data_IF_416255691132
#
_entry.id   IF_416255691132
#
_cell.length_a   1.000
_cell.length_b   1.000
_cell.length_c   1.000
_cell.angle_alpha   90.00
_cell.angle_beta   90.00
_cell.angle_gamma   90.00
#
_symmetry.space_group_name_H-M   'P 1'
#
loop_
_entity.id
_entity.type
_entity.pdbx_description
1 polymer ?
#
# COMPACT_ATOMS: atom_id res chain seq x y z
N UNK A 1 -16.47 47.22 22.67
CA UNK A 1 -16.44 46.78 21.39
C UNK A 1 -16.74 45.35 21.06
N UNK A 2 -17.88 44.87 20.80
CA UNK A 2 -18.39 43.39 20.39
C UNK A 2 -18.31 43.36 18.70
N UNK A 3 -17.48 41.89 18.61
CA UNK A 3 -17.27 40.65 17.49
C UNK A 3 -16.61 39.88 18.00
N UNK A 4 -17.08 38.70 17.11
CA UNK A 4 -18.28 37.98 16.87
C UNK A 4 -17.96 36.82 16.72
N UNK A 5 -19.24 35.70 17.41
CA UNK A 5 -18.56 34.46 17.63
C UNK A 5 -19.35 33.68 16.18
N UNK A 6 -17.96 33.16 15.40
CA UNK A 6 -18.43 32.21 14.29
C UNK A 6 -18.11 30.78 14.54
N UNK A 7 -20.10 30.51 14.50
CA UNK A 7 -19.83 28.78 15.37
C UNK A 7 -20.16 28.04 14.15
N UNK A 8 -18.67 28.22 12.96
CA UNK A 8 -19.31 26.74 11.74
C UNK A 8 -19.91 25.76 11.96
N UNK A 9 -20.48 25.01 11.52
CA UNK A 9 -21.35 23.50 11.68
C UNK A 9 -20.63 22.81 11.38
N UNK A 10 -20.84 21.50 12.35
CA UNK A 10 -20.69 20.24 11.62
C UNK A 10 -21.26 19.50 10.60
N UNK A 11 -20.61 19.71 9.67
CA UNK A 11 -21.03 19.07 8.65
C UNK A 11 -21.21 17.47 8.73
N UNK A 12 -22.56 16.74 8.82
CA UNK A 12 -22.68 15.58 9.27
C UNK A 12 -22.86 14.34 7.54
N UNK A 13 -21.91 14.03 7.13
CA UNK A 13 -21.38 13.38 6.06
C UNK A 13 -21.58 12.22 5.90
N UNK A 14 -23.44 12.03 5.25
CA UNK A 14 -24.49 11.05 5.35
C UNK A 14 -23.41 9.65 4.91
N UNK A 15 -22.98 8.42 5.16
CA UNK A 15 -22.67 7.36 4.71
C UNK A 15 -24.06 7.03 4.24
N UNK A 16 -24.18 6.56 2.87
CA UNK A 16 -25.20 5.84 1.98
C UNK A 16 -24.58 5.03 2.00
N UNK A 17 -24.59 3.71 2.36
CA UNK A 17 -24.66 2.11 2.28
C UNK A 17 -25.64 1.98 1.93
N UNK A 18 -25.87 1.90 0.52
CA UNK A 18 -26.84 1.00 -0.62
C UNK A 18 -26.08 -0.07 -1.37
N UNK A 19 -25.80 -1.44 -0.58
CA UNK A 19 -25.32 -2.00 -1.53
C UNK A 19 -26.48 -3.73 -0.77
N UNK A 20 -27.65 -3.14 -1.71
CA UNK A 20 -28.60 -4.51 -1.79
C UNK A 20 -28.40 -5.41 -2.54
N UNK A 21 -27.44 -6.98 -1.53
CA UNK A 21 -27.31 -7.64 -2.47
C UNK A 21 -29.30 -8.78 -2.66
N UNK A 22 -29.25 -8.58 -4.00
CA UNK A 22 -30.65 -9.41 -4.65
C UNK A 22 -30.03 -11.17 -4.97
N UNK A 23 -29.47 -11.73 -3.98
CA UNK A 23 -29.16 -13.18 -4.20
C UNK A 23 -29.94 -13.84 -2.81
N UNK A 24 -31.14 -13.64 -2.61
CA UNK A 24 -31.99 -14.97 -1.81
C UNK A 24 -33.14 -14.83 -2.35
N UNK A 25 -33.30 -15.47 -3.80
CA UNK A 25 -34.48 -16.00 -4.55
C UNK A 25 -35.09 -17.11 -3.19
N UNK A 26 -35.66 -16.93 -3.00
CA UNK A 26 -36.55 -18.14 -2.08
C UNK A 26 -36.84 -19.01 -2.68
N UNK A 27 -35.94 -20.32 -2.32
CA UNK A 27 -36.06 -21.51 -2.77
C UNK A 27 -37.79 -21.95 -2.31
N UNK A 28 -38.60 -21.80 -2.78
CA UNK A 28 -39.98 -22.51 -2.37
C UNK A 28 -39.88 -23.68 -2.59
N UNK A 29 -39.63 -24.49 -1.25
CA UNK A 29 -39.66 -26.05 -1.40
C UNK A 29 -41.62 -26.26 -1.78
N UNK A 30 -41.62 -26.00 -2.82
CA UNK A 30 -42.99 -26.93 -3.10
C UNK A 30 -42.61 -28.68 -2.58
N UNK A 31 -43.18 -28.84 -1.60
CA UNK A 31 -43.48 -30.26 -1.44
C UNK A 31 -44.30 -30.50 -2.22
N UNK A 32 -43.98 -32.23 -2.58
CA UNK A 32 -44.94 -32.56 -3.57
C UNK A 32 -45.99 -32.93 -2.55
N UNK A 33 -47.36 -32.55 -2.93
CA UNK A 33 -48.36 -33.26 -2.57
C UNK A 33 -48.77 -34.86 -3.31
N UNK A 34 -47.81 -35.91 -2.86
CA UNK A 34 -48.00 -37.19 -3.15
C UNK A 34 -49.30 -37.59 -2.63
N UNK A 35 -50.05 -38.02 -3.22
CA UNK A 35 -51.25 -39.15 -3.14
C UNK A 35 -51.71 -39.82 -2.21
N UNK A 36 -52.81 -39.23 -2.13
CA UNK A 36 -54.35 -39.60 -1.68
C UNK A 36 -55.27 -40.01 -2.08
N UNK A 37 -55.10 -41.54 -3.70
CA UNK A 37 -56.04 -41.96 -4.17
C UNK A 37 -56.60 -43.26 -4.25
N UNK A 38 -57.21 -43.46 -2.33
CA UNK A 38 -58.14 -44.79 -2.46
C UNK A 38 -59.28 -44.70 -1.60
N UNK A 39 -59.94 -43.73 -1.55
CA UNK A 39 -60.94 -43.76 -0.31
C UNK A 39 -62.25 -43.16 -1.61
N UNK A 40 -61.95 -42.62 -2.74
CA UNK A 40 -62.97 -42.52 -4.08
C UNK A 40 -63.12 -43.39 -4.61
N UNK A 41 -63.05 -44.77 -4.66
CA UNK A 41 -62.82 -45.89 -5.69
C UNK A 41 -63.46 -46.96 -5.14
N UNK A 42 -64.38 -46.60 -3.68
CA UNK A 42 -64.96 -47.59 -3.00
C UNK A 42 -66.35 -46.88 -2.74
N UNK A 43 -66.99 -45.88 -3.21
CA UNK A 43 -68.52 -46.14 -3.35
C UNK A 43 -69.35 -45.93 -4.17
N UNK A 44 -68.46 -46.32 -5.34
CA UNK A 44 -69.07 -46.49 -7.12
C UNK A 44 -69.48 -47.79 -7.28
N UNK A 45 -68.99 -49.02 -6.30
CA UNK A 45 -69.65 -50.37 -6.30
C UNK A 45 -70.75 -50.55 -5.81
N UNK A 46 -70.96 -49.73 -4.98
CA UNK A 46 -72.12 -50.17 -4.27
C UNK A 46 -73.89 -49.97 -4.75
N UNK A 47 -73.33 -48.97 -5.96
CA UNK A 47 -74.41 -48.62 -6.53
C UNK A 47 -75.93 -49.71 -7.85
N UNK A 48 -74.90 -50.83 -7.86
CA UNK A 48 -74.86 -51.88 -9.50
C UNK A 48 -75.48 -52.79 -9.09
N UNK A 49 -76.05 -53.38 -7.74
CA UNK A 49 -76.77 -54.87 -7.18
C UNK A 49 -77.71 -54.65 -6.71
N UNK A 50 -78.62 -54.14 -7.59
CA UNK A 50 -79.74 -53.60 -7.43
C UNK A 50 -80.60 -54.54 -8.63
N UNK A 51 -80.39 -55.86 -8.97
CA UNK A 51 -81.34 -56.76 -9.66
C UNK A 51 -81.67 -57.94 -9.28
N UNK A 52 -83.05 -58.52 -8.82
CA UNK A 52 -83.54 -59.62 -8.45
C UNK A 52 -83.31 -60.80 -7.67
N UNK A 53 -84.21 -60.96 -6.89
CA UNK A 53 -84.88 -62.55 -6.87
C UNK A 53 -86.23 -62.40 -5.86
N UNK A 54 -87.17 -62.36 -6.84
CA UNK A 54 -88.45 -62.83 -5.51
C UNK A 54 -88.08 -64.46 -5.52
N UNK A 55 -87.86 -64.81 -4.35
CA UNK A 55 -87.87 -66.07 -3.67
C UNK A 55 -88.28 -66.20 -2.20
N UNK A 56 -89.53 -67.56 -1.97
CA UNK A 56 -90.21 -67.54 -1.07
C UNK A 56 -89.34 -67.59 -0.19
N UNK A 57 -89.45 -67.51 1.21
CA UNK A 57 -88.49 -67.62 2.21
C UNK A 57 -89.35 -69.14 3.01
N UNK A 58 -88.49 -70.02 3.12
CA UNK A 58 -89.31 -70.91 4.57
C UNK A 58 -89.35 -70.25 5.55
N UNK A 59 -90.09 -70.57 6.76
CA UNK A 59 -89.92 -69.87 7.93
C UNK A 59 -89.55 -71.42 8.50
N UNK A 60 -88.64 -72.01 8.39
CA UNK A 60 -87.94 -72.85 9.30
C UNK A 60 -88.24 -72.47 10.78
N UNK A 61 -89.12 -72.24 11.64
CA UNK A 61 -88.76 -72.03 13.09
C UNK A 61 -87.53 -72.57 13.99
N UNK A 62 -86.83 -71.63 14.31
CA UNK A 62 -85.10 -71.76 14.60
C UNK A 62 -85.26 -72.74 16.27
N UNK A 63 -84.98 -73.42 16.93
CA UNK A 63 -85.19 -73.63 18.03
C UNK A 63 -85.03 -72.60 18.97
N UNK A 64 -85.23 -71.50 20.20
CA UNK A 64 -84.89 -71.02 21.20
C UNK A 64 -83.34 -71.39 21.38
N UNK A 65 -82.72 -72.17 21.76
CA UNK A 65 -81.10 -72.52 21.99
C UNK A 65 -80.39 -72.58 20.50
N UNK A 66 -80.81 -72.44 19.29
CA UNK A 66 -80.38 -71.80 18.24
C UNK A 66 -80.21 -70.43 17.59
N UNK A 67 -80.89 -69.53 18.87
CA UNK A 67 -81.44 -68.01 18.39
C UNK A 67 -79.91 -67.41 19.54
N UNK A 68 -79.89 -68.70 20.81
CA UNK A 68 -79.23 -67.87 21.84
C UNK A 68 -77.58 -67.82 21.33
N UNK A 69 -77.23 -69.20 20.58
CA UNK A 69 -75.97 -69.25 20.15
C UNK A 69 -75.55 -68.15 19.09
N UNK A 70 -76.60 -67.91 18.38
CA UNK A 70 -76.35 -66.71 17.43
C UNK A 70 -76.32 -65.62 17.81
N UNK A 71 -76.69 -65.08 18.97
CA UNK A 71 -76.57 -64.13 19.49
C UNK A 71 -75.27 -64.54 20.38
N UNK A 72 -74.52 -65.30 21.10
CA UNK A 72 -73.22 -65.26 21.72
C UNK A 72 -72.11 -65.29 20.91
N UNK A 73 -72.85 -66.22 19.59
CA UNK A 73 -71.37 -65.94 18.67
C UNK A 73 -71.27 -64.75 17.88
N UNK A 74 -72.38 -63.63 18.28
CA UNK A 74 -72.11 -62.11 17.62
C UNK A 74 -71.89 -61.36 18.10
N UNK A 75 -71.77 -61.31 19.63
CA UNK A 75 -71.25 -60.95 20.43
C UNK A 75 -69.71 -61.05 21.33
N UNK A 76 -69.22 -62.64 20.76
CA UNK A 76 -67.62 -62.98 21.00
C UNK A 76 -67.36 -62.26 19.47
N UNK A 77 -67.97 -62.21 17.98
CA UNK A 77 -67.23 -61.70 16.99
C UNK A 77 -67.23 -60.17 17.11
N UNK A 78 -68.46 -59.31 18.05
CA UNK A 78 -68.26 -58.15 18.22
C UNK A 78 -67.34 -57.72 19.03
N UNK A 79 -67.10 -58.21 20.27
CA UNK A 79 -65.94 -58.46 21.20
C UNK A 79 -64.40 -58.87 20.93
N UNK A 80 -64.22 -59.85 19.51
CA UNK A 80 -63.26 -59.67 19.13
C UNK A 80 -62.40 -58.69 18.27
N UNK A 81 -63.65 -58.33 17.12
CA UNK A 81 -63.59 -56.95 16.21
C UNK A 81 -63.13 -55.16 17.15
N UNK A 82 -63.61 -55.45 18.65
CA UNK A 82 -63.22 -54.05 19.42
C UNK A 82 -62.02 -54.08 20.01
N UNK A 83 -61.55 -55.53 20.15
CA UNK A 83 -59.82 -55.97 20.83
C UNK A 83 -59.40 -55.64 20.01
N UNK A 84 -59.42 -56.23 18.77
CA UNK A 84 -58.72 -55.74 16.87
C UNK A 84 -58.34 -54.09 17.05
N UNK A 85 -59.76 -53.53 17.07
CA UNK A 85 -59.87 -51.57 16.64
C UNK A 85 -58.52 -51.64 18.41
N UNK A 86 -58.90 -51.86 19.36
CA UNK A 86 -58.27 -51.39 20.16
C UNK A 86 -56.98 -51.50 20.32
N UNK A 87 -56.04 -52.55 20.00
CA UNK A 87 -54.90 -52.99 19.86
C UNK A 87 -54.53 -52.24 18.43
N UNK A 88 -55.17 -51.75 17.40
CA UNK A 88 -54.38 -51.04 16.13
C UNK A 88 -54.55 -49.80 16.68
N UNK A 89 -55.38 -48.90 17.29
CA UNK A 89 -55.24 -48.25 17.82
C UNK A 89 -54.00 -47.99 19.06
N UNK A 90 -54.21 -48.17 19.63
CA UNK A 90 -52.35 -48.45 20.30
C UNK A 90 -51.28 -48.73 19.85
N UNK A 91 -51.21 -49.44 18.75
CA UNK A 91 -49.72 -49.38 17.60
C UNK A 91 -50.07 -47.76 17.05
N UNK A 92 -51.16 -47.68 16.48
CA UNK A 92 -51.32 -46.47 15.92
C UNK A 92 -50.43 -45.10 16.93
N UNK A 93 -50.98 -44.97 18.40
CA UNK A 93 -50.26 -44.07 19.16
C UNK A 93 -49.05 -44.24 19.58
N UNK A 94 -48.64 -45.42 19.51
CA UNK A 94 -47.06 -46.30 19.71
C UNK A 94 -46.08 -45.26 18.46
N UNK A 95 -46.85 -45.69 17.15
CA UNK A 95 -45.66 -45.08 16.00
C UNK A 95 -45.92 -43.49 16.09
N UNK A 96 -47.29 -42.58 16.47
CA UNK A 96 -46.88 -41.05 16.41
C UNK A 96 -46.02 -40.91 17.74
N UNK A 97 -45.86 -41.56 18.77
CA UNK A 97 -45.13 -41.33 20.12
C UNK A 97 -43.58 -41.57 19.38
N UNK A 98 -43.14 -42.25 18.76
CA UNK A 98 -42.13 -42.66 17.92
C UNK A 98 -41.66 -41.43 17.38
N UNK A 99 -41.90 -40.91 16.34
CA UNK A 99 -42.72 -39.73 15.50
C UNK A 99 -42.10 -38.85 16.35
N UNK A 100 -42.96 -38.44 17.02
CA UNK A 100 -42.66 -37.35 18.39
C UNK A 100 -41.49 -37.06 18.55
N UNK A 101 -40.84 -38.68 19.49
CA UNK A 101 -39.22 -38.62 19.81
C UNK A 101 -38.49 -37.98 18.89
N UNK A 102 -38.38 -38.76 17.67
CA UNK A 102 -37.67 -38.48 16.36
C UNK A 102 -37.68 -37.19 16.06
N UNK A 103 -38.72 -36.33 15.58
CA UNK A 103 -38.80 -34.98 15.58
C UNK A 103 -38.31 -34.18 16.69
N UNK A 104 -38.57 -34.46 17.92
CA UNK A 104 -37.93 -34.12 19.28
C UNK A 104 -35.99 -34.25 18.57
N UNK A 105 -35.59 -35.06 18.46
CA UNK A 105 -34.19 -35.32 18.44
C UNK A 105 -33.61 -34.37 17.69
N UNK A 106 -34.22 -34.39 15.97
CA UNK A 106 -33.87 -33.53 15.38
C UNK A 106 -34.32 -32.17 15.35
N UNK A 107 -34.50 -31.78 16.58
CA UNK A 107 -34.76 -30.17 16.73
C UNK A 107 -33.86 -29.82 17.68
N UNK A 108 -33.69 -30.91 18.67
CA UNK A 108 -32.27 -31.10 19.34
C UNK A 108 -31.24 -30.37 18.73
N UNK A 109 -31.25 -31.69 17.83
CA UNK A 109 -29.32 -31.81 17.11
C UNK A 109 -29.79 -30.00 16.52
N UNK A 110 -30.12 -29.65 15.37
CA UNK A 110 -30.73 -28.57 14.68
C UNK A 110 -30.62 -27.14 15.65
N UNK A 111 -31.05 -27.61 17.46
CA UNK A 111 -30.81 -26.25 17.78
C UNK A 111 -28.90 -26.20 18.04
N UNK A 112 -28.34 -27.37 18.50
CA UNK A 112 -27.26 -27.52 18.60
C UNK A 112 -25.70 -27.00 17.73
N UNK A 113 -26.81 -27.32 16.01
CA UNK A 113 -25.98 -26.82 15.02
C UNK A 113 -26.23 -25.04 14.55
N UNK A 114 -27.05 -24.03 15.17
CA UNK A 114 -27.70 -23.54 15.73
C UNK A 114 -26.85 -22.88 16.13
N UNK A 115 -26.47 -23.28 17.52
CA UNK A 115 -25.50 -22.98 18.74
C UNK A 115 -24.30 -22.41 17.78
N UNK A 116 -23.61 -23.56 17.39
CA UNK A 116 -22.46 -23.63 16.68
C UNK A 116 -22.19 -22.51 15.47
N UNK A 117 -23.20 -22.50 14.86
CA UNK A 117 -23.10 -21.50 13.96
C UNK A 117 -23.16 -19.67 14.64
N UNK A 118 -23.95 -19.73 15.75
CA UNK A 118 -24.15 -18.46 16.34
C UNK A 118 -22.60 -18.06 17.08
N UNK A 119 -21.79 -19.17 17.74
CA UNK A 119 -20.16 -19.08 17.90
C UNK A 119 -19.54 -18.41 16.97
N UNK A 120 -19.90 -19.42 15.68
CA UNK A 120 -18.87 -19.47 14.67
C UNK A 120 -18.68 -17.58 13.99
N UNK A 121 -20.22 -17.41 13.75
CA UNK A 121 -20.08 -15.88 13.29
C UNK A 121 -19.80 -15.26 14.49
N UNK A 122 -20.11 -15.12 15.84
CA UNK A 122 -19.36 -13.82 16.76
C UNK A 122 -18.37 -14.38 16.20
N UNK A 123 -17.26 -15.06 16.67
CA UNK A 123 -15.94 -15.44 16.87
C UNK A 123 -15.46 -14.66 15.17
N UNK A 124 -16.27 -14.54 14.05
CA UNK A 124 -16.25 -13.93 13.15
C UNK A 124 -16.08 -12.63 13.62
N UNK A 125 -16.92 -11.89 13.86
CA UNK A 125 -17.70 -10.34 14.35
C UNK A 125 -16.53 -9.95 14.81
N UNK A 126 -15.76 -10.76 16.14
CA UNK A 126 -15.13 -10.23 16.81
C UNK A 126 -13.23 -10.01 16.29
N UNK A 127 -13.06 -10.91 15.19
CA UNK A 127 -11.74 -10.92 14.45
C UNK A 127 -12.05 -9.51 13.29
N UNK A 128 -13.28 -9.31 12.90
CA UNK A 128 -13.15 -8.27 11.98
C UNK A 128 -13.20 -6.99 12.67
N UNK A 129 -13.76 -7.02 13.62
CA UNK A 129 -13.29 -6.06 15.07
C UNK A 129 -12.10 -5.47 15.12
N UNK A 130 -11.76 -6.35 15.40
CA UNK A 130 -9.97 -6.46 16.07
C UNK A 130 -9.34 -6.10 14.42
N UNK A 131 -9.51 -6.00 13.42
CA UNK A 131 -8.43 -6.31 12.26
C UNK A 131 -9.03 -4.17 12.25
N UNK A 132 -10.62 -3.93 12.50
CA UNK A 132 -10.60 -3.05 12.26
C UNK A 132 -10.24 -1.61 12.86
N UNK A 133 -9.35 -2.29 14.28
CA UNK A 133 -9.20 -1.45 15.50
C UNK A 133 -7.32 -1.26 14.81
N UNK A 134 -7.18 -1.96 14.47
CA UNK A 134 -5.99 -2.18 14.09
C UNK A 134 -5.60 -1.37 12.72
N UNK A 135 -6.67 -1.23 11.71
CA UNK A 135 -6.56 -0.70 10.66
C UNK A 135 -6.46 0.85 11.73
N UNK A 136 -7.56 1.40 12.02
CA UNK A 136 -7.49 2.53 12.50
C UNK A 136 -6.60 3.20 13.23
N UNK A 137 -5.64 1.90 13.93
CA UNK A 137 -4.63 2.11 14.48
C UNK A 137 -3.40 3.05 13.59
N UNK A 138 -3.38 2.59 12.47
CA UNK A 138 -2.40 2.74 11.08
C UNK A 138 -2.74 3.87 10.45
N UNK A 139 -4.00 4.19 10.58
CA UNK A 139 -4.57 5.64 10.06
C UNK A 139 -4.19 6.79 10.87
N UNK A 140 -4.32 6.93 12.21
CA UNK A 140 -4.00 7.90 12.96
C UNK A 140 -2.69 7.91 13.25
N UNK A 141 -1.63 6.87 12.86
CA UNK A 141 -0.18 6.75 12.37
C UNK A 141 0.09 7.80 11.53
N UNK A 142 -0.51 7.26 10.04
CA UNK A 142 -0.23 8.11 8.90
C UNK A 142 -0.61 9.63 9.15
N UNK A 143 -1.77 9.55 9.85
CA UNK A 143 -2.69 11.35 9.96
C UNK A 143 -1.44 12.40 10.91
N UNK A 144 -1.07 11.93 12.04
CA UNK A 144 0.19 12.35 12.67
C UNK A 144 1.58 12.39 11.98
N UNK A 145 1.78 11.70 10.79
CA UNK A 145 3.02 11.66 10.27
C UNK A 145 2.96 12.70 9.04
N UNK A 146 1.57 12.32 8.86
CA UNK A 146 1.53 13.51 7.51
C UNK A 146 0.92 15.12 8.18
N UNK A 147 0.70 15.47 9.16
CA UNK A 147 0.91 16.50 9.86
C UNK A 147 2.16 17.15 10.33
N UNK A 148 3.15 16.38 10.63
CA UNK A 148 4.67 16.71 11.12
C UNK A 148 5.12 16.95 9.54
N UNK A 149 5.06 16.50 8.68
CA UNK A 149 5.09 16.69 7.32
C UNK A 149 4.94 17.90 6.96
N UNK A 150 3.94 17.84 7.00
CA UNK A 150 3.24 19.54 6.70
C UNK A 150 3.73 20.63 8.21
N UNK A 151 3.98 20.68 8.99
CA UNK A 151 5.04 21.26 9.53
C UNK A 151 6.48 21.84 9.21
N UNK A 152 6.79 20.52 9.00
CA UNK A 152 8.31 21.06 8.66
C UNK A 152 8.19 21.67 7.42
N UNK A 153 7.50 21.50 6.63
CA UNK A 153 7.33 22.15 5.01
C UNK A 153 6.67 23.68 5.66
N UNK A 154 5.99 23.81 6.19
CA UNK A 154 5.97 25.86 6.57
C UNK A 154 7.12 26.04 7.21
N UNK A 155 8.15 25.57 7.97
CA UNK A 155 8.84 25.93 8.34
C UNK A 155 10.01 26.03 7.01
N UNK A 156 10.72 25.32 6.48
CA UNK A 156 10.95 25.42 5.59
C UNK A 156 10.72 26.45 4.45
N UNK A 157 9.46 26.61 3.66
CA UNK A 157 8.82 27.84 3.30
C UNK A 157 8.92 29.20 3.91
N UNK A 158 9.03 29.13 5.45
CA UNK A 158 9.36 30.29 5.96
C UNK A 158 10.68 30.79 5.89
N UNK A 159 11.99 29.58 5.79
CA UNK A 159 13.00 29.88 5.99
C UNK A 159 13.83 30.22 4.72
N UNK A 160 13.35 30.21 3.72
CA UNK A 160 13.29 30.18 1.77
C UNK A 160 12.78 31.96 1.51
N UNK A 161 11.51 32.00 2.25
CA UNK A 161 11.26 33.52 2.37
C UNK A 161 12.54 34.19 3.06
N UNK A 162 12.86 33.87 3.99
CA UNK A 162 13.86 34.59 4.94
C UNK A 162 14.85 34.47 4.09
N UNK A 163 15.83 34.02 3.86
CA UNK A 163 16.75 33.62 2.27
C UNK A 163 16.79 34.60 1.39
N UNK A 164 15.42 34.62 0.59
CA UNK A 164 14.74 35.81 -0.53
C UNK A 164 15.00 37.24 0.07
N UNK A 165 14.30 37.45 1.19
CA UNK A 165 14.30 38.71 1.85
C UNK A 165 16.23 39.16 1.61
N UNK A 166 16.88 38.28 2.73
CA UNK A 166 18.32 39.19 2.42
C UNK A 166 18.87 38.91 1.13
N UNK A 167 18.51 37.97 0.35
CA UNK A 167 19.27 38.29 -1.38
C UNK A 167 19.04 39.44 -1.55
N UNK A 168 17.19 39.82 -1.58
CA UNK A 168 17.04 41.16 -2.07
C UNK A 168 17.40 42.39 -1.74
N UNK A 169 17.69 42.15 -0.29
CA UNK A 169 18.56 43.36 0.51
C UNK A 169 20.34 43.44 -0.11
N UNK A 170 20.77 42.19 -0.01
CA UNK A 170 22.04 42.42 -0.87
C UNK A 170 21.73 42.54 -2.41
N UNK A 171 20.92 42.74 -3.22
CA UNK A 171 20.89 43.00 -4.46
C UNK A 171 20.96 44.65 -4.39
N UNK A 172 20.29 44.80 -3.61
CA UNK A 172 19.64 46.45 -3.25
C UNK A 172 21.31 47.45 -2.67
N UNK A 173 21.75 47.05 -1.80
CA UNK A 173 23.24 47.32 -1.47
C UNK A 173 23.94 46.96 -2.75
N UNK A 174 24.42 46.29 -3.43
CA UNK A 174 25.56 45.95 -4.38
C UNK A 174 24.65 47.29 -5.75
N UNK A 175 23.64 47.47 -5.83
CA UNK A 175 23.40 48.17 -6.68
C UNK A 175 23.49 49.45 -6.22
N UNK A 176 23.57 49.95 -4.53
CA UNK A 176 23.99 51.03 -4.40
C UNK A 176 25.75 51.61 -4.67
N UNK A 177 26.60 50.46 -4.17
CA UNK A 177 27.59 50.40 -4.49
C UNK A 177 28.34 50.37 -5.88
N UNK A 178 27.59 49.58 -6.67
CA UNK A 178 27.75 50.06 -8.40
C UNK A 178 27.57 51.57 -8.73
N UNK A 179 26.93 52.32 -8.01
CA UNK A 179 26.17 53.82 -8.68
C UNK A 179 27.45 54.10 -7.77
N UNK A 180 27.69 54.35 -6.42
CA UNK A 180 29.03 54.98 -5.64
C UNK A 180 30.71 54.69 -6.35
N UNK A 181 30.75 53.32 -6.88
CA UNK A 181 32.05 53.16 -7.83
C UNK A 181 31.95 54.26 -8.91
N UNK A 182 30.78 54.04 -9.50
CA UNK A 182 30.85 54.93 -10.98
C UNK A 182 30.81 56.51 -10.75
N UNK A 183 30.68 56.62 -9.47
CA UNK A 183 30.74 58.17 -9.15
C UNK A 183 31.86 58.80 -8.82
N UNK A 184 32.27 58.22 -8.22
CA UNK A 184 33.94 58.07 -7.50
C UNK A 184 35.35 57.84 -8.71
N UNK A 185 34.52 56.88 -9.94
CA UNK A 185 35.63 56.92 -11.27
C UNK A 185 35.24 57.65 -11.77
N UNK A 186 34.64 58.43 -12.06
CA UNK A 186 33.97 59.91 -13.27
C UNK A 186 34.30 61.09 -12.28
N UNK A 187 34.77 60.84 -10.85
CA UNK A 187 36.16 62.03 -10.56
C UNK A 187 37.10 61.73 -10.45
N UNK A 188 37.78 60.39 -10.33
CA UNK A 188 39.26 59.83 -10.87
C UNK A 188 39.16 60.22 -12.13
N UNK A 189 38.53 60.33 -13.07
CA UNK A 189 38.31 60.54 -14.46
C UNK A 189 38.79 62.09 -14.58
N UNK A 190 37.71 62.85 -14.03
CA UNK A 190 38.34 64.27 -13.77
C UNK A 190 39.32 64.64 -13.37
N UNK A 191 39.94 64.35 -11.88
CA UNK A 191 41.32 64.47 -11.55
C UNK A 191 41.94 64.05 -12.68
N UNK A 192 42.55 63.25 -13.38
CA UNK A 192 42.62 62.90 -14.94
C UNK A 192 43.24 64.13 -15.72
N UNK A 193 42.30 64.36 -16.19
CA UNK A 193 41.66 65.12 -17.03
C UNK A 193 42.40 66.81 -16.70
N UNK A 194 42.19 66.84 -15.12
CA UNK A 194 42.70 68.15 -15.17
C UNK A 194 44.68 68.14 -15.07
N UNK A 195 44.89 66.62 -14.58
CA UNK A 195 46.01 66.64 -14.33
C UNK A 195 46.90 67.06 -16.06
N UNK A 196 46.36 66.09 -16.82
CA UNK A 196 46.71 65.92 -18.17
C UNK A 196 46.76 67.72 -18.65
N UNK A 197 45.90 68.44 -18.02
CA UNK A 197 45.51 69.84 -18.75
C UNK A 197 47.47 70.87 -18.44
N UNK A 198 47.49 70.33 -17.24
CA UNK A 198 48.56 71.57 -16.07
C UNK A 198 50.15 70.90 -16.80
N UNK A 199 49.96 69.35 -17.08
CA UNK A 199 51.29 69.07 -17.32
C UNK A 199 51.56 68.80 -19.12
N UNK A 200 50.34 69.83 -19.68
CA UNK A 200 50.99 70.56 -20.83
C UNK A 200 51.46 71.67 -21.00
N UNK A 201 52.18 72.47 -19.90
CA UNK A 201 52.73 73.40 -19.69
C UNK A 201 54.17 72.79 -19.06
N UNK A 202 54.90 72.42 -19.65
CA UNK A 202 56.54 72.77 -20.16
C UNK A 202 57.90 71.86 -20.69
N UNK A 203 58.74 72.33 -21.10
CA UNK A 203 59.90 71.92 -21.65
C UNK A 203 60.07 70.64 -22.51
N UNK A 204 60.72 71.55 -23.66
CA UNK A 204 61.78 70.26 -24.21
C UNK A 204 62.77 69.78 -23.83
N UNK A 205 62.33 68.51 -23.08
CA UNK A 205 63.80 67.76 -22.34
C UNK A 205 64.22 66.84 -23.69
N UNK A 206 66.10 67.09 -23.81
CA UNK A 206 66.16 66.32 -24.88
C UNK A 206 66.32 64.84 -24.83
N UNK A 207 65.86 64.30 -25.81
CA UNK A 207 66.17 63.01 -26.24
C UNK A 207 67.52 62.30 -26.01
N UNK A 208 67.27 60.76 -25.08
CA UNK A 208 68.76 60.17 -24.66
C UNK A 208 67.98 58.85 -24.79
N UNK A 209 68.07 58.22 -25.73
CA UNK A 209 68.58 56.66 -26.19
C UNK A 209 67.85 55.40 -26.22
N UNK A 210 67.18 55.03 -27.31
CA UNK A 210 67.15 53.74 -27.18
C UNK A 210 68.32 52.89 -26.36
N UNK A 211 67.62 52.01 -25.70
CA UNK A 211 67.98 50.73 -24.56
C UNK A 211 67.20 49.53 -25.53
N UNK A 212 67.55 48.12 -26.33
CA UNK A 212 66.86 47.05 -26.28
C UNK A 212 66.58 46.64 -25.65
N UNK A 213 65.06 45.70 -24.89
CA UNK A 213 64.77 45.00 -23.98
C UNK A 213 65.87 43.63 -23.33
N UNK A 214 65.70 43.47 -22.50
CA UNK A 214 66.49 41.71 -22.18
C UNK A 214 66.03 40.85 -22.50
N UNK A 215 66.24 39.41 -23.22
CA UNK A 215 65.53 39.08 -22.76
C UNK A 215 65.39 37.68 -21.52
N UNK A 216 64.43 37.31 -21.16
CA UNK A 216 64.44 36.96 -19.65
C UNK A 216 63.16 37.22 -19.03
N UNK A 217 62.04 36.35 -18.89
CA UNK A 217 61.98 34.64 -18.60
C UNK A 217 61.10 34.21 -19.39
N UNK A 218 60.78 32.76 -19.52
CA UNK A 218 59.86 32.12 -19.48
C UNK A 218 58.82 31.78 -18.54
N UNK A 219 57.94 32.54 -18.90
CA UNK A 219 56.29 32.56 -18.10
C UNK A 219 56.23 30.46 -18.03
N UNK A 220 55.96 29.91 -17.26
CA UNK A 220 55.60 28.46 -17.23
C UNK A 220 54.42 27.88 -18.00
N UNK A 221 54.64 27.78 -19.23
CA UNK A 221 53.63 27.60 -20.03
C UNK A 221 52.20 27.10 -19.31
N UNK A 222 50.89 27.24 -19.26
CA UNK A 222 50.19 26.87 -18.15
C UNK A 222 49.77 25.49 -19.04
N UNK A 223 50.23 24.48 -19.39
CA UNK A 223 49.87 23.60 -20.26
C UNK A 223 49.25 22.42 -19.50
N UNK A 224 48.80 22.51 -18.40
CA UNK A 224 47.82 21.85 -17.92
C UNK A 224 46.80 22.21 -16.90
N UNK A 225 46.16 23.85 -17.22
CA UNK A 225 44.95 23.93 -17.01
C UNK A 225 44.55 23.70 -17.91
N UNK A 226 43.93 22.35 -18.08
CA UNK A 226 42.74 21.96 -18.74
C UNK A 226 41.08 22.71 -18.58
N UNK A 227 40.92 23.76 -18.65
CA UNK A 227 39.73 24.77 -17.94
C UNK A 227 38.37 24.46 -18.56
N UNK A 228 38.20 23.93 -19.48
CA UNK A 228 37.71 22.67 -19.93
C UNK A 228 36.77 21.79 -19.27
N UNK A 229 37.27 21.29 -18.10
CA UNK A 229 37.04 20.08 -17.14
C UNK A 229 36.83 20.82 -15.57
N UNK A 230 36.11 21.77 -15.44
CA UNK A 230 36.12 22.40 -14.36
C UNK A 230 34.68 21.81 -13.90
N UNK A 231 34.56 20.59 -13.45
CA UNK A 231 33.56 20.33 -12.77
C UNK A 231 33.25 20.86 -11.30
N UNK A 232 31.86 22.11 -11.40
CA UNK A 232 31.34 22.94 -10.60
C UNK A 232 31.01 22.27 -9.21
N UNK A 233 30.39 21.14 -9.23
CA UNK A 233 29.37 20.14 -8.63
C UNK A 233 30.04 19.17 -8.10
N UNK A 234 31.84 18.87 -8.29
CA UNK A 234 32.16 17.22 -7.61
C UNK A 234 32.02 17.68 -6.28
N UNK A 235 31.90 16.55 -5.91
CA UNK A 235 31.59 16.19 -4.41
C UNK A 235 33.44 16.36 -3.34
N UNK A 236 33.33 17.57 -2.77
CA UNK A 236 34.67 17.83 -2.44
C UNK A 236 34.67 16.60 -0.60
N UNK A 237 35.40 15.55 -0.59
CA UNK A 237 35.73 14.98 0.43
C UNK A 237 37.10 15.88 0.98
N UNK A 238 37.14 16.49 2.10
CA UNK A 238 38.12 16.75 3.07
C UNK A 238 39.30 15.76 3.35
N UNK A 239 40.05 15.20 2.85
CA UNK A 239 40.60 14.06 3.02
C UNK A 239 42.50 14.35 2.73
N UNK A 240 43.19 13.88 3.43
CA UNK A 240 44.97 13.89 3.38
C UNK A 240 44.79 13.38 1.86
N UNK A 241 45.76 13.62 1.24
CA UNK A 241 46.61 13.14 -0.04
C UNK A 241 47.55 11.68 0.49
N UNK A 242 47.00 10.65 0.06
CA UNK A 242 47.63 9.39 0.42
C UNK A 242 49.16 9.04 0.39
N UNK A 243 49.78 8.23 1.42
CA UNK A 243 51.17 8.23 1.52
C UNK A 243 52.04 7.03 0.61
N UNK A 244 51.39 5.84 -0.09
CA UNK A 244 51.68 5.07 -0.98
C UNK A 244 51.81 5.20 -2.20
N UNK A 245 52.97 4.91 -3.09
CA UNK A 245 52.99 4.80 -4.18
C UNK A 245 52.52 3.00 -4.87
N UNK A 246 51.74 2.42 -5.68
CA UNK A 246 51.03 1.93 -6.00
C UNK A 246 51.83 0.47 -5.77
N UNK A 247 51.55 -0.53 -5.17
CA UNK A 247 51.81 -1.57 -5.34
C UNK A 247 50.80 -2.76 -5.99
N UNK A 248 51.70 -3.18 -7.37
CA UNK A 248 50.48 -4.10 -8.15
C UNK A 248 49.16 -4.49 -7.71
N UNK A 249 47.88 -4.25 -7.93
CA UNK A 249 46.83 -5.17 -8.07
C UNK A 249 45.83 -4.86 -6.72
N UNK A 250 46.55 -3.86 -5.13
CA UNK A 250 45.99 -3.23 -4.25
C UNK A 250 46.35 -1.92 -4.13
N UNK A 251 45.58 -1.24 -5.06
CA UNK A 251 46.09 0.44 -5.00
C UNK A 251 44.61 1.03 -5.85
N UNK A 252 45.00 2.46 -5.87
CA UNK A 252 43.73 3.29 -6.02
C UNK A 252 43.39 2.97 -7.85
N UNK A 253 41.79 3.16 -7.60
CA UNK A 253 41.28 2.90 -8.98
C UNK A 253 41.66 4.83 -10.27
N UNK A 254 41.94 4.48 -11.13
CA UNK A 254 42.32 5.95 -11.74
C UNK A 254 41.10 6.45 -11.98
N UNK A 255 41.67 7.72 -12.52
CA UNK A 255 39.90 8.93 -12.44
C UNK A 255 39.78 8.57 -13.67
N UNK A 256 40.37 8.10 -14.79
CA UNK A 256 40.10 8.02 -16.00
C UNK A 256 39.18 6.87 -16.68
N UNK A 257 39.26 6.16 -15.22
CA UNK A 257 38.40 4.83 -15.41
C UNK A 257 37.00 4.85 -15.12
N UNK A 258 36.69 5.79 -14.23
CA UNK A 258 35.27 6.54 -14.61
C UNK A 258 34.61 7.75 -15.09
N UNK A 259 35.96 8.61 -16.05
CA UNK A 259 35.92 9.56 -16.88
C UNK A 259 35.82 10.89 -16.36
N UNK A 260 36.93 10.68 -14.90
CA UNK A 260 37.50 11.81 -14.13
C UNK A 260 38.89 12.25 -14.62
N UNK A 261 39.55 13.24 -13.53
CA UNK A 261 40.51 13.31 -13.65
C UNK A 261 41.35 13.83 -12.44
N UNK A 262 43.07 13.96 -12.04
CA UNK A 262 43.46 13.28 -11.00
C UNK A 262 42.81 14.66 -9.55
N UNK A 263 42.66 15.75 -10.22
CA UNK A 263 42.14 16.97 -9.25
C UNK A 263 40.57 16.30 -9.01
N UNK A 264 40.22 15.77 -9.43
CA UNK A 264 38.39 15.25 -8.91
C UNK A 264 38.65 13.87 -8.42
N UNK A 265 39.34 13.32 -8.24
CA UNK A 265 39.81 11.94 -7.80
C UNK A 265 39.00 11.92 -6.57
N UNK A 266 37.79 10.88 -6.52
CA UNK A 266 37.20 10.38 -5.28
C UNK A 266 38.04 9.46 -4.96
N UNK A 267 39.30 8.96 -5.02
CA UNK A 267 40.15 8.40 -4.00
C UNK A 267 39.57 6.48 -4.09
N UNK A 268 39.15 6.06 -4.70
CA UNK A 268 38.30 4.50 -4.96
C UNK A 268 39.66 3.37 -4.74
N UNK A 269 39.28 2.60 -3.96
CA UNK A 269 40.14 1.47 -4.06
C UNK A 269 39.35 0.76 -5.19
N UNK A 270 40.98 0.24 -6.30
CA UNK A 270 40.39 -0.60 -7.75
C UNK A 270 40.06 -1.86 -7.21
N UNK A 271 40.21 -2.62 -6.08
CA UNK A 271 39.97 -3.79 -6.14
C UNK A 271 38.84 -3.70 -5.47
N UNK A 272 37.87 -2.62 -4.61
CA UNK A 272 36.66 -2.47 -4.41
C UNK A 272 35.64 -2.51 -4.67
N UNK A 273 36.06 -1.41 -5.98
CA UNK A 273 34.94 -0.65 -6.92
C UNK A 273 35.15 -1.15 -8.62
N UNK A 274 36.45 -1.69 -8.97
CA UNK A 274 36.47 -2.17 -10.03
C UNK A 274 37.14 -3.41 -10.60
N UNK A 275 36.93 -4.84 -8.94
CA UNK A 275 37.41 -6.07 -9.39
C UNK A 275 35.75 -6.79 -8.60
N UNK A 276 35.78 -8.19 -8.54
CA UNK A 276 34.74 -8.33 -7.76
C UNK A 276 35.35 -9.59 -6.46
N UNK A 277 36.70 -8.83 -5.71
CA UNK A 277 37.42 -9.43 -4.94
C UNK A 277 37.16 -8.35 -3.58
N UNK A 278 37.15 -8.87 -2.70
CA UNK A 278 37.37 -7.83 -1.56
C UNK A 278 39.16 -7.55 -1.20
N UNK A 279 39.13 -6.32 -1.07
CA UNK A 279 40.22 -5.51 -0.07
C UNK A 279 40.65 -6.38 0.97
N UNK A 280 42.38 -7.05 0.82
CA UNK A 280 43.05 -7.83 1.63
C UNK A 280 43.59 -6.58 2.29
N UNK A 281 43.78 -5.81 2.03
CA UNK A 281 44.95 -4.58 2.69
C UNK A 281 44.32 -4.16 3.60
N UNK A 282 44.53 -4.15 4.88
CA UNK A 282 44.07 -4.20 6.34
C UNK A 282 44.07 -2.41 6.23
N UNK A 283 45.63 -1.93 6.09
CA UNK A 283 45.69 -0.03 5.98
C UNK A 283 45.47 0.34 4.73
N UNK A 284 44.90 0.04 3.67
CA UNK A 284 44.07 0.80 2.50
C UNK A 284 43.62 1.89 2.78
N UNK A 285 44.11 2.50 2.38
CA UNK A 285 44.09 4.65 2.20
C UNK A 285 42.90 4.80 1.42
N UNK A 286 42.82 4.31 0.70
CA UNK A 286 41.25 4.17 -0.33
C UNK A 286 40.39 4.04 0.43
N UNK A 287 38.81 4.39 -0.48
CA UNK A 287 37.95 4.05 0.03
C UNK A 287 37.43 2.93 -0.50
N UNK A 288 36.51 2.37 0.43
CA UNK A 288 35.93 1.10 0.09
C UNK A 288 34.38 0.92 0.41
N UNK A 289 33.91 2.21 1.23
CA UNK A 289 32.11 2.35 0.75
C UNK A 289 31.69 2.12 -0.15
N UNK A 290 30.28 2.18 -0.27
CA UNK A 290 29.70 2.42 -1.77
C UNK A 290 29.64 4.02 -1.71
N UNK A 291 29.65 3.95 -3.74
CA UNK A 291 28.93 5.19 -3.81
C UNK A 291 27.85 5.79 -3.12
N UNK A 292 28.46 7.37 -2.78
CA UNK A 292 27.03 7.82 -2.37
C UNK A 292 26.02 8.14 -3.52
N UNK A 293 24.72 8.52 -3.83
CA UNK A 293 23.65 8.86 -4.41
C UNK A 293 24.36 10.53 -4.77
N UNK A 294 25.16 11.42 -4.70
CA UNK A 294 25.16 12.29 -5.14
C UNK A 294 26.98 12.11 -5.95
N UNK A 295 27.89 10.86 -5.69
CA UNK A 295 29.06 10.41 -6.16
C UNK A 295 28.67 9.88 -7.71
N UNK A 296 27.51 9.17 -7.47
CA UNK A 296 26.80 8.52 -9.05
C UNK A 296 26.35 9.13 -9.68
N UNK A 297 25.67 10.01 -9.18
CA UNK A 297 25.14 11.91 -9.73
C UNK A 297 26.27 12.40 -10.86
N UNK A 298 27.36 12.80 -10.04
CA UNK A 298 28.30 13.11 -10.49
C UNK A 298 29.15 12.38 -11.42
N UNK A 299 29.45 10.96 -11.56
CA UNK A 299 30.01 10.24 -11.80
C UNK A 299 29.27 9.65 -13.54
N UNK A 300 27.92 9.60 -13.39
CA UNK A 300 27.24 9.42 -14.61
C UNK A 300 26.76 10.75 -15.51
N UNK A 301 27.49 11.87 -15.53
CA UNK A 301 27.84 13.24 -15.99
C UNK A 301 28.99 12.89 -17.52
N UNK A 302 30.02 12.31 -16.63
CA UNK A 302 31.22 11.88 -16.81
C UNK A 302 31.37 10.84 -18.15
N UNK A 303 30.76 11.65 -18.94
CA UNK A 303 30.59 10.90 -20.69
C UNK A 303 32.03 10.39 -21.02
N UNK A 304 32.43 9.58 -21.84
CA UNK A 304 31.21 8.31 -22.03
C UNK A 304 31.30 7.71 -20.88
N UNK A 305 32.77 6.96 -20.06
CA UNK A 305 33.28 6.21 -19.04
C UNK A 305 32.31 6.09 -18.35
N UNK A 306 31.41 7.23 -17.77
CA UNK A 306 30.91 7.24 -16.61
C UNK A 306 29.64 5.80 -16.03
N UNK A 307 29.05 5.93 -17.22
CA UNK A 307 27.95 4.97 -17.10
C UNK A 307 28.53 3.80 -17.29
N UNK A 308 29.56 3.33 -18.38
CA UNK A 308 30.16 2.24 -17.87
C UNK A 308 30.65 1.52 -16.60
N UNK A 309 31.18 2.64 -16.05
CA UNK A 309 31.96 2.30 -14.26
C UNK A 309 30.79 2.18 -13.51
N UNK A 310 29.91 3.23 -13.77
CA UNK A 310 28.97 2.45 -12.75
C UNK A 310 27.97 1.28 -13.01
N UNK A 311 27.82 0.95 -14.09
CA UNK A 311 27.19 -0.34 -14.84
C UNK A 311 28.35 -1.87 -13.97
N UNK A 312 29.54 -1.63 -14.03
CA UNK A 312 30.26 -2.46 -12.90
C UNK A 312 30.54 -2.37 -12.19
N UNK A 313 30.39 -1.32 -11.41
CA UNK A 313 30.65 -0.92 -10.31
C UNK A 313 29.52 -1.86 -9.11
N UNK A 314 28.69 -2.05 -9.92
CA UNK A 314 27.32 -2.53 -9.44
C UNK A 314 27.69 -4.09 -9.52
N UNK A 315 27.90 -4.55 -10.21
CA UNK A 315 28.27 -5.72 -10.32
C UNK A 315 29.59 -6.34 -9.44
N UNK A 316 30.07 -5.17 -9.10
CA UNK A 316 31.56 -5.80 -7.94
C UNK A 316 31.27 -5.59 -6.86
N UNK A 317 30.16 -4.73 -6.46
CA UNK A 317 29.70 -4.42 -4.52
C UNK A 317 28.79 -5.32 -4.22
N UNK A 318 28.07 -6.06 -5.01
CA UNK A 318 26.94 -7.11 -4.94
C UNK A 318 27.65 -8.26 -4.68
#
# INVERSE_FOLDING_TARGET
MAASSGSGGLGRLGVHNHTADPRIAARTSTTSAETTPQLAAAEDQAAKRRKTSDGAYPVGAKSQEQLQDEVIQGLLRQRASLEQVCLLKEQSFLRKEQEMLEIAKQLQDKKQELTKAKNKYHNREEKFAAETDSLSGVIRGLTRAHLAVKDLLEEEKSKVIAKDTVINQQRQENARLQLEAMALNNTINGFRHELASRSTTQVEVPALNNAPPPPTSAIPDPCHLDRNYLHTDAPRQSGTAPKQSNKKNAGKLWPKTYGSNEHWDLGLCHVAHNTRGKCTVWDCQWRHFDLTDDERAYILELQPNGPEFLKWNEKCTR
#
